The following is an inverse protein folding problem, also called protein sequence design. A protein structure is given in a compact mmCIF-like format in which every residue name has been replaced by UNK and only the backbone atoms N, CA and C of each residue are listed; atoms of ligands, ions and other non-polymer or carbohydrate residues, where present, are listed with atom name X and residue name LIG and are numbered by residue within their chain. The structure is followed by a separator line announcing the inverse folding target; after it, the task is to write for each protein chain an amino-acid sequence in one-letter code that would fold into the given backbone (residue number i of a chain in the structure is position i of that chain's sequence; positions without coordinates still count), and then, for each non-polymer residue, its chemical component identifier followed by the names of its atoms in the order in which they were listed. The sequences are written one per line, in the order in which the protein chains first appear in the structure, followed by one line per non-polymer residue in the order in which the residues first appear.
data_IF_059592165479
#
_entry.id   IF_059592165479
#
_cell.length_a   1.000
_cell.length_b   1.000
_cell.length_c   1.000
_cell.angle_alpha   90.00
_cell.angle_beta   90.00
_cell.angle_gamma   90.00
#
_symmetry.space_group_name_H-M   'P 1'
#
loop_
_entity.id
_entity.type
_entity.pdbx_description
1 polymer ?
#
# COMPACT_ATOMS: atom_id res chain seq x y z
N UNK A 1 9.88 -21.06 -13.38
CA UNK A 1 8.93 -21.36 -12.35
C UNK A 1 7.86 -21.22 -12.48
N UNK A 2 6.92 -22.02 -11.81
CA UNK A 2 5.70 -21.83 -12.08
C UNK A 2 5.21 -21.74 -10.71
N UNK A 3 3.75 -20.15 -10.25
CA UNK A 3 3.32 -20.52 -9.05
C UNK A 3 2.26 -20.32 -9.33
N UNK A 4 1.38 -21.16 -8.72
CA UNK A 4 0.20 -20.91 -8.44
C UNK A 4 -0.72 -20.51 -7.64
N UNK A 5 -1.80 -19.30 -7.55
CA UNK A 5 -2.30 -18.74 -6.41
C UNK A 5 -3.78 -18.19 -6.20
N UNK A 6 -4.78 -18.07 -5.67
CA UNK A 6 -6.12 -17.69 -5.92
C UNK A 6 -5.79 -15.86 -5.58
N UNK A 7 -6.32 -14.76 -6.19
CA UNK A 7 -5.72 -13.38 -5.73
C UNK A 7 -6.85 -13.19 -5.04
N UNK A 8 -7.65 -13.49 -4.37
CA UNK A 8 -9.25 -13.41 -3.63
C UNK A 8 -9.99 -14.94 -3.51
N UNK A 9 -10.67 -15.01 -2.21
CA UNK A 9 -11.12 -16.10 -2.00
C UNK A 9 -12.54 -16.19 -3.06
N UNK A 10 -13.15 -15.91 -3.41
CA UNK A 10 -13.86 -16.06 -4.51
C UNK A 10 -13.15 -15.95 -6.28
N UNK A 11 -11.91 -15.41 -6.47
CA UNK A 11 -11.73 -15.98 -7.55
C UNK A 11 -11.23 -17.05 -7.75
N UNK A 12 -11.00 -17.66 -9.35
CA UNK A 12 -10.32 -18.57 -9.82
C UNK A 12 -8.51 -18.63 -9.49
N UNK A 13 -8.30 -19.41 -9.25
CA UNK A 13 -6.56 -19.82 -9.37
C UNK A 13 -5.87 -19.34 -10.72
N UNK A 14 -4.77 -18.44 -10.44
CA UNK A 14 -3.81 -17.85 -11.32
C UNK A 14 -2.80 -18.71 -11.56
N UNK A 15 -2.13 -18.86 -12.48
CA UNK A 15 -0.96 -19.27 -12.61
C UNK A 15 0.02 -18.01 -13.43
N UNK A 16 1.24 -18.41 -12.64
CA UNK A 16 2.18 -17.26 -12.88
C UNK A 16 3.42 -17.68 -13.41
N UNK A 17 4.38 -17.72 -14.63
CA UNK A 17 5.20 -18.14 -14.99
C UNK A 17 6.51 -17.13 -15.15
N UNK A 18 7.44 -17.62 -14.47
CA UNK A 18 8.93 -16.64 -14.18
C UNK A 18 9.77 -17.68 -14.92
N UNK A 19 10.44 -17.26 -16.30
CA UNK A 19 11.66 -17.93 -16.64
C UNK A 19 12.83 -16.75 -16.78
N UNK A 20 13.47 -16.80 -16.48
CA UNK A 20 14.81 -15.85 -16.39
C UNK A 20 14.07 -14.24 -16.06
N UNK A 21 14.24 -13.30 -16.92
CA UNK A 21 14.36 -12.25 -16.85
C UNK A 21 12.36 -12.37 -17.27
N UNK A 22 11.54 -13.03 -17.66
CA UNK A 22 10.65 -12.87 -18.26
C UNK A 22 9.39 -13.11 -17.48
N UNK A 23 8.45 -12.56 -16.93
CA UNK A 23 7.35 -13.19 -16.53
C UNK A 23 5.78 -13.03 -17.10
N UNK A 24 5.74 -14.11 -17.16
CA UNK A 24 4.41 -14.31 -17.99
C UNK A 24 3.22 -14.36 -16.91
N UNK A 25 2.03 -13.57 -17.54
CA UNK A 25 0.88 -13.14 -16.46
C UNK A 25 -0.19 -14.60 -16.99
N UNK A 26 -1.47 -14.46 -15.65
CA UNK A 26 -1.86 -15.88 -16.38
C UNK A 26 -3.25 -14.99 -17.50
N UNK A 27 -3.14 -13.73 -17.86
CA UNK A 27 -3.70 -13.62 -18.92
C UNK A 27 -2.92 -14.06 -20.72
N UNK A 28 -1.67 -14.76 -20.11
CA UNK A 28 -0.52 -14.89 -21.48
C UNK A 28 0.06 -13.65 -21.66
N UNK A 29 -0.24 -12.44 -21.33
CA UNK A 29 1.30 -11.02 -21.39
C UNK A 29 2.62 -11.45 -20.88
N UNK A 30 3.22 -11.36 -21.55
CA UNK A 30 4.71 -11.24 -20.98
C UNK A 30 5.45 -10.05 -20.77
N UNK A 31 6.09 -9.87 -19.74
CA UNK A 31 6.94 -8.53 -19.45
C UNK A 31 8.53 -8.85 -19.24
N UNK A 32 8.88 -8.67 -19.66
CA UNK A 32 10.58 -8.22 -19.50
C UNK A 32 10.96 -7.36 -18.23
N UNK A 33 11.17 -8.09 -16.99
CA UNK A 33 11.94 -7.39 -15.95
C UNK A 33 13.22 -6.78 -16.27
N UNK A 34 13.86 -6.84 -17.32
CA UNK A 34 14.63 -5.89 -16.97
C UNK A 34 14.79 -4.46 -17.40
N UNK A 35 13.38 -4.73 -18.49
CA UNK A 35 13.14 -2.78 -18.91
C UNK A 35 11.91 -2.79 -17.98
N UNK A 36 11.78 -2.98 -16.53
CA UNK A 36 11.06 -1.93 -15.94
C UNK A 36 11.44 -1.01 -15.41
N UNK A 37 10.47 0.34 -15.80
CA UNK A 37 11.02 1.92 -15.19
C UNK A 37 10.29 2.05 -13.38
N UNK A 38 10.18 1.60 -12.99
CA UNK A 38 9.46 1.18 -11.89
C UNK A 38 8.53 -0.23 -11.46
N UNK A 39 8.42 0.03 -9.96
CA UNK A 39 7.12 -0.75 -9.08
C UNK A 39 6.48 0.12 -7.93
N UNK A 40 5.22 -0.42 -7.69
CA UNK A 40 4.15 -0.55 -6.57
C UNK A 40 4.33 -1.72 -5.47
N UNK A 41 4.78 -1.79 -4.91
CA UNK A 41 4.18 -2.87 -3.17
C UNK A 41 3.63 -2.03 -2.52
N UNK A 42 2.15 -2.43 -2.18
CA UNK A 42 1.77 -1.78 -1.36
C UNK A 42 0.89 -3.39 -0.32
N UNK A 43 1.17 -3.36 0.79
CA UNK A 43 0.56 -4.53 1.58
C UNK A 43 -0.66 -3.72 3.02
N UNK A 44 -1.73 -4.05 2.73
CA UNK A 44 -2.54 -3.35 4.15
C UNK A 44 -3.77 -4.42 4.57
N UNK A 45 -2.98 -4.42 6.04
CA UNK A 45 -4.13 -5.26 6.76
C UNK A 45 -5.34 -4.53 7.02
N UNK A 46 -6.41 -5.41 7.10
CA UNK A 46 -7.70 -5.53 7.45
C UNK A 46 -8.00 -6.91 8.73
N UNK A 47 -9.16 -6.32 8.92
CA UNK A 47 -9.67 -7.62 10.37
C UNK A 47 -9.74 -8.90 10.03
N UNK A 48 -10.08 -9.06 8.66
CA UNK A 48 -10.40 -10.51 8.34
C UNK A 48 -9.42 -10.78 7.43
N UNK A 49 -9.03 -10.25 6.22
CA UNK A 49 -8.10 -10.43 5.69
C UNK A 49 -6.54 -9.42 5.05
N UNK A 50 -5.36 -9.80 4.28
CA UNK A 50 -4.78 -8.87 4.32
C UNK A 50 -4.71 -8.54 2.78
N UNK A 51 -4.44 -7.16 1.87
CA UNK A 51 -4.57 -7.15 0.78
C UNK A 51 -3.11 -6.07 0.23
N UNK A 52 -2.79 -7.58 -0.48
CA UNK A 52 -1.39 -7.52 -1.17
C UNK A 52 -1.30 -7.02 -2.50
N UNK A 53 -0.80 -6.12 -3.11
CA UNK A 53 -0.41 -5.88 -3.93
C UNK A 53 1.06 -5.49 -4.72
N UNK A 54 1.52 -6.41 -5.78
CA UNK A 54 2.59 -5.62 -6.32
C UNK A 54 2.26 -4.90 -7.94
N UNK A 55 2.82 -4.01 -8.01
CA UNK A 55 2.31 -3.37 -9.29
C UNK A 55 3.89 -3.92 -10.09
N UNK A 56 4.32 -3.68 -11.38
CA UNK A 56 5.45 -3.23 -12.14
C UNK A 56 4.35 -2.82 -13.25
N UNK A 57 5.79 -1.65 -13.72
CA UNK A 57 5.45 -0.79 -15.06
C UNK A 57 6.41 -0.83 -15.86
N UNK A 58 6.30 -0.77 -17.35
CA UNK A 58 6.64 -1.12 -18.23
C UNK A 58 6.78 0.68 -18.58
N UNK A 59 7.20 0.57 -19.88
CA UNK A 59 6.62 1.98 -20.77
C UNK A 59 5.38 2.15 -21.53
N UNK A 60 4.90 1.12 -21.78
CA UNK A 60 4.04 0.22 -22.22
C UNK A 60 3.22 -0.25 -21.64
N UNK A 61 3.70 -0.71 -20.55
CA UNK A 61 2.64 -1.71 -20.10
C UNK A 61 2.39 -1.55 -17.97
N UNK A 62 1.33 -1.93 -17.63
CA UNK A 62 1.66 -1.99 -16.20
C UNK A 62 0.35 -4.08 -16.10
N UNK A 63 1.48 -4.34 -14.66
CA UNK A 63 0.74 -5.27 -13.92
C UNK A 63 0.63 -5.76 -13.28
N UNK A 64 -0.30 -6.01 -12.51
CA UNK A 64 -0.02 -6.14 -11.06
C UNK A 64 -0.65 -7.63 -10.52
N UNK A 65 0.41 -7.71 -9.42
CA UNK A 65 -0.08 -9.40 -8.91
C UNK A 65 -0.54 -8.38 -7.62
N UNK A 66 -1.79 -9.58 -7.48
CA UNK A 66 -2.83 -9.28 -6.51
C UNK A 66 -2.74 -10.38 -5.30
N UNK A 67 -3.30 -10.53 -4.46
CA UNK A 67 -3.16 -11.37 -3.39
C UNK A 67 -4.52 -11.01 -2.11
N UNK A 68 -5.41 -11.49 -1.91
CA UNK A 68 -6.33 -11.10 -0.58
C UNK A 68 -6.77 -12.37 -0.16
N UNK A 69 -5.51 -12.61 1.05
CA UNK A 69 -5.87 -14.12 1.91
C UNK A 69 -5.89 -13.41 3.28
N UNK A 70 -5.56 -14.74 4.34
CA UNK A 70 -5.52 -14.41 5.79
C UNK A 70 -3.81 -14.58 6.06
N UNK A 71 -4.00 -13.84 7.34
CA UNK A 71 -2.14 -13.32 7.39
C UNK A 71 -1.32 -14.89 7.17
N UNK A 72 -1.68 -16.16 7.62
CA UNK A 72 -1.07 -17.31 7.37
C UNK A 72 -1.95 -18.01 6.50
N UNK A 73 -2.51 -17.80 5.47
CA UNK A 73 -3.18 -18.39 4.17
C UNK A 73 -1.88 -18.58 3.06
N UNK A 74 -2.04 -20.16 2.60
CA UNK A 74 -1.11 -20.73 1.47
C UNK A 74 -1.06 -19.76 0.33
N UNK A 75 -2.32 -19.22 -0.24
CA UNK A 75 -2.40 -18.44 -1.11
C UNK A 75 -1.35 -16.91 -0.80
N UNK A 76 -1.40 -16.72 -0.13
CA UNK A 76 -0.44 -15.51 0.55
C UNK A 76 0.92 -16.23 0.92
N UNK A 77 1.15 -17.16 0.99
CA UNK A 77 2.38 -17.94 1.14
C UNK A 77 3.04 -17.93 -1.09
N UNK A 78 2.16 -18.76 -1.63
CA UNK A 78 2.60 -18.43 -2.44
C UNK A 78 2.94 -17.58 -3.53
N UNK A 79 1.56 -16.05 -3.07
CA UNK A 79 2.47 -14.54 -3.22
C UNK A 79 3.04 -14.20 -2.82
N UNK A 80 4.09 -14.10 -1.50
CA UNK A 80 5.36 -14.20 -1.85
C UNK A 80 6.33 -14.69 -1.83
N UNK A 81 5.94 -15.72 -2.38
CA UNK A 81 7.06 -16.68 -2.85
C UNK A 81 7.44 -16.23 -4.41
N UNK A 82 6.08 -16.08 -5.13
CA UNK A 82 6.43 -14.94 -6.50
C UNK A 82 7.03 -13.66 -6.38
N UNK A 83 6.32 -12.74 -5.66
CA UNK A 83 6.90 -11.42 -5.39
C UNK A 83 8.91 -11.71 -5.05
N UNK A 84 9.35 -12.73 -4.07
CA UNK A 84 10.61 -12.56 -3.64
C UNK A 84 11.26 -13.01 -5.16
N UNK A 85 10.55 -14.34 -5.80
CA UNK A 85 11.50 -14.97 -6.57
C UNK A 85 11.58 -12.99 -8.20
N UNK A 86 10.52 -12.48 -8.20
CA UNK A 86 10.49 -11.65 -8.93
C UNK A 86 11.89 -10.38 -8.92
N UNK A 87 11.71 -9.99 -6.91
CA UNK A 87 12.23 -9.32 -6.75
C UNK A 87 14.30 -9.92 -6.69
N UNK A 88 14.43 -10.83 -7.07
CA UNK A 88 15.79 -11.54 -6.98
C UNK A 88 16.17 -11.42 -8.53
N UNK A 89 15.22 -11.70 -9.89
CA UNK A 89 15.20 -11.74 -10.92
C UNK A 89 15.55 -9.55 -10.96
N UNK A 90 14.95 -8.95 -10.44
CA UNK A 90 14.90 -7.66 -10.34
C UNK A 90 16.71 -7.29 -10.39
N UNK A 91 17.26 -8.22 -8.82
CA UNK A 91 18.44 -7.64 -8.58
C UNK A 91 19.37 -7.83 -9.41
N UNK A 92 19.57 -9.07 -10.11
CA UNK A 92 20.19 -9.82 -11.31
C UNK A 92 20.11 -8.71 -12.26
N UNK A 93 19.14 -7.83 -12.91
CA UNK A 93 18.77 -7.59 -13.98
C UNK A 93 18.60 -6.26 -14.18
N UNK A 94 18.24 -5.27 -12.99
CA UNK A 94 17.21 -4.06 -13.32
C UNK A 94 17.82 -3.75 -11.33
N UNK A 95 19.31 -3.93 -11.02
CA UNK A 95 19.52 -3.85 -9.77
C UNK A 95 18.85 -2.15 -9.09
N UNK A 96 18.91 -1.46 -9.94
CA UNK A 96 18.42 0.38 -9.81
C UNK A 96 16.90 0.97 -9.94
N UNK A 97 16.21 -0.49 -10.45
CA UNK A 97 14.85 -0.54 -10.30
C UNK A 97 13.95 0.87 -9.01
N UNK A 98 13.34 2.00 -8.87
CA UNK A 98 12.70 2.27 -7.99
C UNK A 98 11.32 1.83 -7.75
N UNK A 99 11.43 0.98 -6.53
CA UNK A 99 9.96 0.42 -6.16
C UNK A 99 9.55 1.27 -5.22
N UNK A 100 8.21 1.88 -5.10
CA UNK A 100 7.44 2.76 -4.18
C UNK A 100 6.95 1.45 -2.91
N UNK A 101 6.92 1.65 -2.06
CA UNK A 101 6.40 1.10 -0.70
C UNK A 101 5.08 2.13 -0.28
N UNK A 102 4.17 1.43 -0.07
CA UNK A 102 3.02 1.84 0.76
C UNK A 102 1.97 1.92 0.29
N UNK A 103 0.79 2.49 0.72
CA UNK A 103 -0.18 2.70 0.52
C UNK A 103 -0.38 3.67 -1.24
N UNK A 104 -1.39 3.58 -1.66
CA UNK A 104 -1.65 4.42 -3.01
C UNK A 104 -1.86 5.86 -2.62
N UNK A 105 -1.28 6.71 -3.63
CA UNK A 105 -1.85 7.81 -3.70
C UNK A 105 -3.22 8.71 -3.24
N UNK A 106 -3.93 7.65 -4.19
CA UNK A 106 -5.40 7.72 -3.91
C UNK A 106 -6.08 7.69 -2.56
N UNK A 107 -5.50 6.56 -1.81
CA UNK A 107 -5.58 6.68 -0.80
C UNK A 107 -5.65 7.42 0.66
N UNK A 108 -4.21 8.26 0.25
CA UNK A 108 -3.87 9.41 1.06
C UNK A 108 -4.78 10.82 1.00
N UNK A 109 -5.70 10.73 -0.36
CA UNK A 109 -6.24 11.77 -0.77
C UNK A 109 -7.85 11.49 -0.35
N UNK A 110 -7.97 10.45 0.14
CA UNK A 110 -9.58 9.81 0.23
C UNK A 110 -9.28 10.28 1.91
N UNK A 111 -8.49 10.04 3.09
CA UNK A 111 -8.01 10.36 4.00
C UNK A 111 -7.92 11.45 4.28
N UNK A 112 -7.34 12.18 3.69
CA UNK A 112 -7.28 13.76 3.73
C UNK A 112 -8.38 14.61 3.48
N UNK A 113 -9.25 13.77 3.12
CA UNK A 113 -10.67 14.29 2.34
C UNK A 113 -11.31 14.24 3.50
N UNK A 114 -11.50 13.11 4.36
CA UNK A 114 -12.02 12.63 5.34
C UNK A 114 -11.85 13.59 6.40
N UNK A 115 -10.64 14.18 6.38
CA UNK A 115 -9.85 14.73 7.61
C UNK A 115 -10.35 16.11 7.42
N UNK A 116 -11.39 16.45 6.15
CA UNK A 116 -11.64 17.61 6.47
C UNK A 116 -13.39 17.75 6.63
N UNK A 117 -13.78 16.76 7.28
CA UNK A 117 -15.42 16.50 7.78
C UNK A 117 -15.04 17.18 9.43
N UNK A 118 -14.26 16.85 9.88
CA UNK A 118 -13.84 17.77 11.62
C UNK A 118 -13.41 19.11 11.33
N UNK A 119 -13.31 19.86 10.72
CA UNK A 119 -13.39 21.37 10.02
C UNK A 119 -14.02 21.89 10.24
N UNK A 120 -15.23 21.51 9.27
CA UNK A 120 -16.64 21.41 9.34
C UNK A 120 -17.05 22.11 10.51
N UNK A 121 -17.37 21.03 11.73
CA UNK A 121 -17.53 20.60 13.04
C UNK A 121 -17.02 21.49 13.23
N UNK A 122 -15.57 21.94 13.66
CA UNK A 122 -14.97 22.90 14.45
C UNK A 122 -15.63 24.61 14.28
N UNK A 123 -15.94 24.48 13.09
CA UNK A 123 -15.92 25.58 12.30
C UNK A 123 -17.66 26.06 12.81
N UNK A 124 -18.65 25.17 12.97
CA UNK A 124 -19.96 25.54 13.15
C UNK A 124 -19.99 25.63 14.71
N UNK A 125 -19.08 24.67 15.53
CA UNK A 125 -18.70 24.82 17.29
C UNK A 125 -18.92 26.73 16.97
N UNK A 126 -17.60 26.98 17.03
CA UNK A 126 -17.09 28.15 16.85
C UNK A 126 -18.04 29.39 16.87
N UNK A 127 -18.84 29.49 15.13
CA UNK A 127 -19.64 30.44 14.84
C UNK A 127 -20.62 30.51 15.79
N UNK A 128 -21.29 29.36 16.49
CA UNK A 128 -22.11 29.01 17.40
C UNK A 128 -21.96 29.78 18.81
N UNK A 129 -20.87 28.96 19.43
CA UNK A 129 -20.42 29.91 20.55
C UNK A 129 -20.19 31.42 20.23
N UNK A 130 -19.81 32.15 19.35
CA UNK A 130 -19.92 33.32 19.40
C UNK A 130 -21.05 34.36 18.74
N UNK A 131 -22.05 33.68 18.50
CA UNK A 131 -23.31 33.76 18.59
C UNK A 131 -24.17 33.74 20.17
N UNK A 132 -23.37 32.68 20.82
CA UNK A 132 -24.44 32.89 21.77
C UNK A 132 -23.42 33.45 23.20
N UNK A 133 -22.88 34.35 22.72
CA UNK A 133 -22.37 35.09 23.96
C UNK A 133 -21.13 34.41 24.26
N UNK A 134 -20.33 33.99 23.30
CA UNK A 134 -19.15 33.56 23.67
C UNK A 134 -18.26 32.87 24.75
N UNK A 135 -19.22 31.21 24.34
CA UNK A 135 -18.91 30.04 25.39
C UNK A 135 -18.02 29.46 25.01
N UNK A 136 -16.88 29.55 26.17
CA UNK A 136 -15.49 29.39 26.20
C UNK A 136 -15.71 27.72 25.32
N UNK A 137 -16.44 26.84 25.72
CA UNK A 137 -16.87 25.47 25.50
C UNK A 137 -16.93 24.95 24.43
N UNK A 138 -17.58 25.58 23.58
CA UNK A 138 -17.76 25.37 22.20
C UNK A 138 -16.78 25.81 21.11
N UNK A 139 -16.23 27.59 21.95
CA UNK A 139 -14.93 27.39 21.51
C UNK A 139 -13.88 26.54 21.67
N UNK A 140 -13.60 26.20 22.49
CA UNK A 140 -12.48 24.99 23.14
C UNK A 140 -12.74 23.34 22.24
N UNK A 141 -13.90 23.38 21.81
CA UNK A 141 -14.22 22.05 21.20
C UNK A 141 -13.97 22.20 19.69
N UNK A 142 -14.43 23.90 19.41
CA UNK A 142 -14.35 24.35 17.78
C UNK A 142 -12.56 23.90 17.79
N UNK A 143 -12.03 24.26 18.14
CA UNK A 143 -10.62 24.68 18.01
C UNK A 143 -10.04 23.80 18.13
N UNK A 144 -10.14 22.39 18.96
CA UNK A 144 -9.97 20.87 19.04
C UNK A 144 -10.34 20.25 17.43
N UNK A 145 -11.52 20.69 16.87
CA UNK A 145 -11.97 20.00 16.17
C UNK A 145 -10.96 20.50 14.87
N UNK A 146 -10.34 21.75 14.93
CA UNK A 146 -9.45 22.49 14.06
C UNK A 146 -7.71 21.73 13.75
N UNK A 147 -8.03 21.69 15.14
CA UNK A 147 -6.47 21.13 15.05
C UNK A 147 -6.39 19.50 14.70
N UNK A 148 -7.42 19.05 15.34
CA UNK A 148 -7.98 17.48 14.47
C UNK A 148 -7.51 17.03 13.40
N UNK A 149 -8.57 18.25 12.19
CA UNK A 149 -8.41 18.27 11.05
C UNK A 149 -7.61 18.36 10.54
N UNK A 150 -6.50 19.39 11.15
CA UNK A 150 -4.92 19.62 10.18
C UNK A 150 -3.96 18.63 10.77
N UNK A 151 -4.01 17.88 11.46
CA UNK A 151 -3.58 16.63 11.92
C UNK A 151 -3.74 15.58 11.16
N UNK A 152 -5.34 15.31 10.83
CA UNK A 152 -5.40 14.40 9.89
C UNK A 152 -5.07 14.57 8.35
N UNK A 153 -5.55 15.71 7.79
CA UNK A 153 -4.95 16.20 6.91
C UNK A 153 -3.29 16.04 6.32
N UNK A 154 -2.47 16.38 7.83
CA UNK A 154 -1.03 16.40 7.72
C UNK A 154 -0.48 14.64 7.45
N UNK A 155 -1.12 13.95 8.84
CA UNK A 155 -0.92 12.88 8.23
C UNK A 155 -0.86 12.09 6.76
N UNK A 156 -1.99 12.22 6.52
CA UNK A 156 -2.73 11.90 4.94
C UNK A 156 -2.25 12.42 3.65
N UNK A 157 -1.52 13.40 4.22
CA UNK A 157 -1.13 14.47 3.45
C UNK A 157 -0.91 14.11 1.50
N UNK A 158 -1.46 14.29 0.72
CA UNK A 158 -1.14 13.77 -0.47
C UNK A 158 0.12 14.01 -1.44
N UNK A 159 1.10 14.94 -0.37
CA UNK A 159 2.44 15.65 -0.64
C UNK A 159 3.42 14.41 -0.17
N UNK A 160 3.01 13.71 0.80
CA UNK A 160 3.97 12.77 1.77
C UNK A 160 4.45 11.96 0.21
N UNK A 161 6.18 11.72 0.14
CA UNK A 161 6.24 10.83 -1.21
C UNK A 161 6.59 9.84 -0.40
N UNK A 162 5.82 8.51 -1.16
CA UNK A 162 6.22 7.07 -0.24
C UNK A 162 7.71 6.77 -0.58
N UNK A 163 7.68 6.10 0.05
CA UNK A 163 9.38 5.61 0.58
C UNK A 163 9.90 4.95 -0.76
N UNK A 164 10.79 4.89 -1.02
CA UNK A 164 11.00 4.45 -2.13
C UNK A 164 12.05 3.21 -2.10
N UNK A 165 12.08 2.14 -2.57
CA UNK A 165 13.53 1.46 -1.82
C UNK A 165 13.67 0.79 -3.54
N UNK A 166 14.94 0.23 -3.25
CA UNK A 166 16.12 -0.41 -4.48
C UNK A 166 15.14 -2.21 -4.26
N UNK A 167 15.35 -3.30 -5.17
CA UNK A 167 15.18 -4.44 -5.12
C UNK A 167 16.24 -5.35 -3.79
N UNK A 168 16.98 -4.79 -3.81
CA UNK A 168 17.53 -4.98 -2.15
C UNK A 168 16.55 -4.77 -1.14
N UNK A 169 16.37 -3.32 -1.03
CA UNK A 169 16.20 -2.89 0.09
C UNK A 169 14.73 -3.14 0.40
N UNK A 170 14.19 -3.64 -1.00
CA UNK A 170 12.35 -4.13 -1.17
C UNK A 170 12.65 -5.45 0.03
N UNK A 171 13.68 -6.31 -0.61
CA UNK A 171 13.69 -7.64 -0.13
C UNK A 171 13.99 -7.74 1.66
N UNK A 172 14.76 -6.94 1.54
CA UNK A 172 15.13 -6.96 3.29
C UNK A 172 13.90 -6.20 4.44
N UNK A 173 13.03 -5.58 3.25
CA UNK A 173 11.75 -5.08 4.54
C UNK A 173 11.20 -6.24 4.32
N UNK A 174 10.80 -7.13 3.02
CA UNK A 174 9.85 -7.89 2.93
C UNK A 174 10.23 -8.95 3.85
N UNK A 175 11.94 -9.31 4.41
CA UNK A 175 11.81 -10.16 4.76
C UNK A 175 11.72 -10.03 6.59
N UNK A 176 11.89 -8.70 6.78
CA UNK A 176 11.46 -7.80 7.86
C UNK A 176 9.61 -7.93 9.00
N UNK A 177 9.53 -8.03 7.32
CA UNK A 177 7.58 -7.67 7.55
C UNK A 177 7.31 -9.34 7.26
N UNK A 178 7.75 -9.89 6.76
CA UNK A 178 7.56 -11.18 6.54
C UNK A 178 7.67 -12.31 7.33
N UNK A 179 9.05 -12.25 7.72
CA UNK A 179 10.11 -13.20 8.53
C UNK A 179 10.01 -12.49 10.44
N UNK A 180 9.80 -11.33 10.29
CA UNK A 180 9.75 -10.60 11.10
C UNK A 180 9.01 -9.91 11.93
N UNK A 181 8.41 -10.92 13.10
CA UNK A 181 7.84 -10.89 14.23
C UNK A 181 6.76 -12.47 14.76
N UNK A 182 7.34 -13.37 15.95
CA UNK A 182 6.32 -14.01 16.53
C UNK A 182 4.99 -13.51 17.55
N UNK A 183 5.70 -12.23 17.59
CA UNK A 183 4.61 -10.95 18.50
C UNK A 183 3.59 -9.86 17.41
N UNK A 184 3.61 -10.22 15.74
CA UNK A 184 2.87 -9.41 15.23
C UNK A 184 2.49 -8.22 15.51
N UNK A 185 3.20 -7.29 16.08
CA UNK A 185 2.91 -6.09 15.96
C UNK A 185 4.12 -5.01 15.15
N UNK A 186 3.15 -4.22 14.48
CA UNK A 186 3.91 -3.32 13.42
C UNK A 186 4.96 -2.43 14.18
N UNK A 187 5.58 -2.16 13.43
CA UNK A 187 7.29 -1.13 13.55
C UNK A 187 6.35 0.06 14.25
N UNK A 188 6.39 0.77 15.18
CA UNK A 188 5.64 1.54 15.85
C UNK A 188 6.38 3.29 15.19
#
# INVERSE_FOLDING_TARGET
MEITFKPAPLRSAQSWLLSGKILRTPSGQQIDLSQLIGGHFTDLPSKRFWISEFQLSTESDKVSIKCNDVKTGIQRHNYYTLVFEVVECLKLHNPNVRIRRGTSRLFNIMFAAIGLIPLGFGLSFIISALQNGNDGFGIGFGVFFLLLAAFIVWCASPWQKPPVSTPTELQEWLRSWVGGRPDGLPPG
#
